data_IF_868319618593
#
_entry.id   IF_868319618593
#
_cell.length_a   1.000
_cell.length_b   1.000
_cell.length_c   1.000
_cell.angle_alpha   90.00
_cell.angle_beta   90.00
_cell.angle_gamma   90.00
#
_symmetry.space_group_name_H-M   'P 1'
#
loop_
_entity.id
_entity.type
_entity.pdbx_description
1 polymer ?
#
# COMPACT_ATOMS: atom_id res chain seq x y z
N UNK A 1 17.55 2.57 -5.03
CA UNK A 1 16.51 2.80 -3.53
C UNK A 1 14.67 2.86 -4.76
N UNK A 2 13.97 2.56 -4.44
CA UNK A 2 12.48 2.88 -4.68
C UNK A 2 11.97 4.16 -3.99
N UNK A 3 10.99 4.89 -5.13
CA UNK A 3 11.11 5.71 -4.27
C UNK A 3 8.90 5.99 -4.39
N UNK A 4 8.21 5.61 -3.01
CA UNK A 4 7.11 5.53 -3.08
C UNK A 4 6.79 6.87 -3.68
N UNK A 5 5.56 6.83 -4.44
CA UNK A 5 5.27 8.28 -5.28
C UNK A 5 3.82 8.27 -5.08
N UNK A 6 2.91 7.10 -4.46
CA UNK A 6 1.34 7.28 -4.24
C UNK A 6 1.36 5.69 -3.69
N UNK A 7 0.37 6.00 -2.62
CA UNK A 7 0.14 4.84 -2.02
C UNK A 7 -1.62 4.83 -1.38
N UNK A 8 -2.89 4.06 -1.46
CA UNK A 8 -3.62 4.35 -0.98
C UNK A 8 -4.28 2.93 -0.52
N UNK A 9 -5.48 3.26 -0.13
CA UNK A 9 -6.24 1.75 0.97
C UNK A 9 -7.73 1.72 0.90
N UNK A 10 -8.43 0.86 0.44
CA UNK A 10 -9.69 1.63 0.56
C UNK A 10 -10.39 0.44 -0.48
N UNK A 11 -11.74 0.90 -0.94
CA UNK A 11 -12.38 0.04 -2.08
C UNK A 11 -13.37 1.43 -2.54
N UNK A 12 -13.46 1.09 -3.97
CA UNK A 12 -14.50 2.14 -4.68
C UNK A 12 -13.95 3.41 -4.46
N UNK A 13 -14.95 4.53 -3.75
CA UNK A 13 -14.75 5.82 -3.34
C UNK A 13 -14.81 6.01 -1.98
N UNK A 14 -14.16 4.86 -1.31
CA UNK A 14 -13.99 4.78 0.31
C UNK A 14 -12.57 4.60 0.17
N UNK A 15 -11.52 5.32 0.14
CA UNK A 15 -10.18 5.10 0.16
C UNK A 15 -9.47 6.17 0.71
N UNK A 16 -8.55 5.88 1.80
CA UNK A 16 -7.61 6.33 2.54
C UNK A 16 -6.47 6.74 1.82
N UNK A 17 -5.73 7.80 1.26
CA UNK A 17 -4.02 8.05 1.08
C UNK A 17 -3.34 7.62 2.21
N UNK A 18 -2.48 6.62 2.25
CA UNK A 18 -1.89 5.93 2.93
C UNK A 18 -0.60 6.07 2.29
N UNK A 19 0.41 6.86 1.62
CA UNK A 19 1.21 7.38 1.02
C UNK A 19 2.10 7.84 1.85
N UNK A 20 1.71 8.61 2.82
CA UNK A 20 3.75 8.93 3.71
C UNK A 20 3.33 7.42 4.72
N UNK A 21 2.62 7.37 5.04
CA UNK A 21 2.52 5.87 6.12
C UNK A 21 3.35 4.59 5.72
N UNK A 22 3.17 4.23 4.21
CA UNK A 22 3.18 3.29 3.15
C UNK A 22 5.66 3.88 3.08
N UNK A 23 5.71 5.20 2.78
CA UNK A 23 7.08 5.63 2.55
C UNK A 23 7.74 5.90 4.36
N UNK A 24 7.10 5.68 4.69
CA UNK A 24 7.68 5.65 6.67
C UNK A 24 8.52 4.32 6.79
N UNK A 25 7.23 3.10 6.55
CA UNK A 25 7.82 1.82 6.61
C UNK A 25 8.51 1.56 5.95
N UNK A 26 8.80 1.75 4.36
CA UNK A 26 10.10 1.57 3.89
C UNK A 26 10.92 2.11 4.02
N UNK A 27 11.49 3.17 4.65
CA UNK A 27 12.31 4.08 5.30
C UNK A 27 12.89 2.78 6.42
N UNK A 28 11.67 2.89 6.99
CA UNK A 28 12.17 1.87 8.08
C UNK A 28 12.66 0.79 8.02
N UNK A 29 12.83 0.05 6.57
CA UNK A 29 13.36 -1.35 6.21
C UNK A 29 11.69 -2.01 6.06
N UNK A 30 10.80 -1.91 6.08
CA UNK A 30 9.66 -2.74 5.79
C UNK A 30 10.05 -3.03 3.76
N UNK A 31 9.70 -4.01 3.85
CA UNK A 31 9.81 -4.37 1.90
C UNK A 31 8.17 -5.18 1.66
N UNK A 32 7.64 -5.67 2.48
CA UNK A 32 6.42 -6.57 2.05
C UNK A 32 5.22 -5.75 3.16
N UNK A 33 4.31 -5.12 1.98
CA UNK A 33 3.03 -4.29 2.55
C UNK A 33 1.87 -5.74 2.19
N UNK A 34 0.95 -5.10 3.38
CA UNK A 34 0.16 -6.36 3.72
C UNK A 34 -1.02 -5.26 3.49
N UNK A 35 -2.33 -5.23 3.03
CA UNK A 35 -3.44 -4.61 3.27
C UNK A 35 -4.25 -4.96 4.87
N UNK A 36 -4.29 -3.89 5.49
CA UNK A 36 -4.75 -4.45 6.85
C UNK A 36 -5.23 -3.10 7.20
N UNK A 37 -6.50 -2.91 8.19
CA UNK A 37 -6.98 -1.47 9.26
C UNK A 37 -5.98 -1.19 10.15
N UNK A 38 -5.46 -1.95 10.83
CA UNK A 38 -4.60 -1.35 11.64
C UNK A 38 -2.72 -0.43 11.53
N UNK A 39 -2.36 -0.78 10.36
CA UNK A 39 -1.61 0.04 9.48
C UNK A 39 -2.60 1.59 8.99
N UNK A 40 -3.20 1.08 8.46
CA UNK A 40 -3.99 1.54 7.06
C UNK A 40 -5.33 2.21 7.82
N UNK A 41 -6.35 2.09 8.61
CA UNK A 41 -7.31 2.57 8.98
C UNK A 41 -8.36 2.14 8.28
N UNK A 42 -9.82 1.83 8.52
CA UNK A 42 -10.57 1.42 7.96
C UNK A 42 -11.63 2.19 7.32
N UNK A 43 -11.72 2.45 5.93
CA UNK A 43 -12.20 3.39 5.05
C UNK A 43 -14.01 2.77 4.71
N UNK A 44 -13.77 2.01 4.90
CA UNK A 44 -15.05 0.94 4.17
C UNK A 44 -15.44 -0.36 5.22
N UNK A 45 -15.94 0.03 6.25
CA UNK A 45 -15.96 -0.74 7.54
C UNK A 45 -17.11 -2.19 6.76
N UNK A 46 -16.94 -3.56 6.91
CA UNK A 46 -17.41 -4.74 6.51
C UNK A 46 -17.28 -4.45 5.28
N UNK A 47 -16.66 -4.17 4.43
CA UNK A 47 -16.26 -4.60 2.92
C UNK A 47 -14.81 -4.33 3.31
N UNK A 48 -14.45 -5.75 2.22
CA UNK A 48 -13.24 -6.19 1.67
C UNK A 48 -12.22 -5.00 0.90
N UNK A 49 -11.46 -4.31 1.63
CA UNK A 49 -10.12 -3.43 0.75
C UNK A 49 -9.20 -3.80 0.42
N UNK A 50 -8.22 -3.11 -0.23
CA UNK A 50 -6.87 -3.28 -1.11
C UNK A 50 -6.28 -1.86 -0.73
N UNK A 51 -4.56 -2.50 -0.59
CA UNK A 51 -3.92 -1.57 -0.68
C UNK A 51 -3.15 -1.65 -2.01
N UNK A 52 -2.94 -0.40 -2.49
CA UNK A 52 -2.05 -0.22 -3.86
C UNK A 52 -0.99 0.90 -3.44
N UNK A 53 0.29 0.68 -4.32
CA UNK A 53 1.37 1.21 -4.26
C UNK A 53 2.04 1.36 -5.26
N UNK A 54 1.78 2.47 -6.01
CA UNK A 54 2.59 3.08 -6.65
C UNK A 54 4.55 3.70 -6.65
N UNK A 55 5.74 3.15 -7.30
CA UNK A 55 6.77 3.58 -6.61
C UNK A 55 7.45 3.50 -8.21
N UNK A 56 8.58 4.42 -7.59
CA UNK A 56 9.44 5.00 -9.18
C UNK A 56 10.84 3.54 -8.84
N UNK A 57 11.28 3.00 -9.77
CA UNK A 57 12.74 2.07 -9.60
C UNK A 57 13.15 1.65 -10.62
N UNK A 58 14.73 2.08 -10.60
CA UNK A 58 15.36 2.26 -11.85
C UNK A 58 15.07 2.90 -13.46
N UNK A 59 14.52 3.96 -12.73
CA UNK A 59 14.05 4.59 -13.68
C UNK A 59 12.76 4.41 -14.56
N UNK A 60 11.52 3.53 -13.81
CA UNK A 60 10.43 2.85 -14.58
C UNK A 60 9.62 3.00 -12.95
N UNK A 61 8.19 3.38 -13.83
CA UNK A 61 7.15 3.57 -12.62
C UNK A 61 6.81 1.95 -12.36
N UNK A 62 6.03 1.33 -11.49
CA UNK A 62 5.83 -0.03 -11.06
C UNK A 62 4.76 0.22 -10.00
N UNK A 63 3.64 -1.27 -9.63
CA UNK A 63 2.66 -0.67 -9.03
C UNK A 63 2.26 -2.26 -8.40
N UNK A 64 1.53 -2.34 -7.69
CA UNK A 64 1.18 -3.63 -6.88
C UNK A 64 -0.08 -3.24 -6.36
N UNK A 65 -1.18 -4.52 -6.08
CA UNK A 65 -2.33 -4.31 -5.28
C UNK A 65 -2.33 -5.72 -4.63
N UNK A 66 -2.72 -5.46 -3.05
CA UNK A 66 -3.43 -6.31 -2.40
C UNK A 66 -4.56 -6.13 -1.64
N UNK A 67 -5.21 -7.56 -1.39
CA UNK A 67 -6.72 -7.24 -0.78
C UNK A 67 -6.32 -7.67 0.66
N UNK A 68 -7.34 -7.19 1.60
CA UNK A 68 -7.28 -7.44 2.98
C UNK A 68 -7.43 -9.36 2.63
N UNK A 69 -6.87 -10.01 3.33
CA UNK A 69 -6.96 -11.52 3.93
C UNK A 69 -6.21 -12.13 2.74
N UNK A 70 -5.56 -11.14 2.08
CA UNK A 70 -4.03 -12.07 1.25
C UNK A 70 -2.59 -11.88 1.89
N UNK A 71 -1.94 -12.70 1.83
CA UNK A 71 -0.90 -12.94 2.65
C UNK A 71 0.42 -12.57 1.48
N UNK A 72 0.34 -12.61 0.46
CA UNK A 72 1.24 -12.70 -0.48
C UNK A 72 2.20 -10.96 -0.71
N UNK A 73 0.81 -9.65 -0.23
CA UNK A 73 1.64 -8.55 0.00
C UNK A 73 2.42 -7.43 -1.30
N UNK A 74 2.80 -6.73 -0.96
CA UNK A 74 3.19 -5.76 -2.07
C UNK A 74 4.62 -5.83 -2.03
N UNK A 75 5.54 -6.32 -3.12
CA UNK A 75 6.86 -6.64 -2.49
C UNK A 75 7.43 -4.98 -3.23
N UNK A 76 8.04 -4.31 -2.45
CA UNK A 76 8.69 -3.11 -2.88
C UNK A 76 10.46 -2.99 -2.84
N UNK A 77 10.92 -2.93 -3.99
CA UNK A 77 12.63 -3.20 -4.04
C UNK A 77 13.32 -2.09 -3.18
#
# INVERSE_FOLDING_TARGET
>A
MATITFAGYGVWNNTNDVTSKVTQQYANGERKFIANNGDYGDPSPGDRKYLYIVWSFNGSTNSGVVGENDDRGIIVP
#
